data_IF_421832786230
#
_entry.id   IF_421832786230
#
_cell.length_a   1.000
_cell.length_b   1.000
_cell.length_c   1.000
_cell.angle_alpha   90.00
_cell.angle_beta   90.00
_cell.angle_gamma   90.00
#
_symmetry.space_group_name_H-M   'P 1'
#
loop_
_entity.id
_entity.type
_entity.pdbx_description
1 polymer ?
#
# COMPACT_ATOMS: atom_id res chain seq x y z
N UNK A 1 3.03 12.44 -1.35
CA UNK A 1 3.96 11.54 -1.50
C UNK A 1 3.84 10.15 -2.22
N UNK A 2 4.27 9.59 -3.25
CA UNK A 2 3.38 8.25 -3.50
C UNK A 2 3.55 7.07 -2.43
N UNK A 3 4.90 7.43 -1.30
CA UNK A 3 5.02 6.82 -0.38
C UNK A 3 4.31 6.90 0.82
N UNK A 4 3.72 8.30 1.11
CA UNK A 4 2.83 8.91 2.18
C UNK A 4 1.60 8.36 1.69
N UNK A 5 1.05 8.16 0.67
CA UNK A 5 -0.14 7.76 0.03
C UNK A 5 -0.21 6.21 1.13
N UNK A 6 0.79 5.47 0.38
CA UNK A 6 0.83 4.07 0.38
C UNK A 6 1.11 3.86 2.12
N UNK A 7 1.94 4.05 2.59
CA UNK A 7 2.25 4.15 4.02
C UNK A 7 0.55 4.30 5.02
N UNK A 8 -0.38 5.71 4.26
CA UNK A 8 -1.61 5.63 4.57
C UNK A 8 -2.41 4.35 4.43
N UNK A 9 -2.23 3.74 3.27
CA UNK A 9 -3.05 2.73 2.70
C UNK A 9 -2.75 1.23 3.76
N UNK A 10 -1.74 1.68 4.15
CA UNK A 10 -1.30 0.09 5.24
C UNK A 10 -1.56 0.69 6.60
N UNK A 11 -2.32 1.48 6.83
CA UNK A 11 -2.36 1.89 8.03
C UNK A 11 -3.63 1.20 8.07
N UNK A 12 -4.83 0.93 7.04
CA UNK A 12 -6.51 0.86 7.02
C UNK A 12 -6.37 -0.69 7.26
N UNK A 13 -5.07 -1.69 7.01
CA UNK A 13 -5.24 -2.39 7.52
C UNK A 13 -6.25 -3.18 9.02
N UNK A 14 -6.90 -4.26 9.22
CA UNK A 14 -6.90 -4.71 10.59
C UNK A 14 -5.70 -5.09 11.27
N UNK A 15 -5.79 -5.70 12.34
CA UNK A 15 -4.51 -6.42 13.52
C UNK A 15 -4.02 -7.34 12.36
N UNK A 16 -4.64 -8.24 11.73
CA UNK A 16 -4.40 -9.34 11.12
C UNK A 16 -3.46 -8.85 10.24
N UNK A 17 -3.70 -7.78 9.22
CA UNK A 17 -3.11 -7.15 8.26
C UNK A 17 -3.82 -7.19 7.28
N UNK A 18 -4.99 -7.54 7.01
CA UNK A 18 -6.11 -7.83 5.64
C UNK A 18 -6.49 -6.17 5.94
N UNK A 19 -7.15 -6.25 4.64
CA UNK A 19 -8.44 -5.29 4.04
C UNK A 19 -9.30 -5.86 3.31
N UNK A 20 -10.42 -4.81 3.38
CA UNK A 20 -11.12 -5.43 2.54
C UNK A 20 -11.64 -4.66 1.16
N UNK A 21 -12.60 -5.00 0.42
CA UNK A 21 -13.17 -3.72 -0.95
C UNK A 21 -12.81 -2.36 -0.62
N UNK A 22 -13.37 -2.30 -0.20
CA UNK A 22 -14.13 -0.78 -0.01
C UNK A 22 -13.62 -0.58 1.61
N UNK A 23 -12.94 1.17 1.90
CA UNK A 23 -13.09 1.92 2.97
C UNK A 23 -14.16 2.99 3.01
N UNK A 24 -14.59 2.91 4.22
CA UNK A 24 -15.38 4.00 4.49
C UNK A 24 -14.23 5.23 5.00
N UNK A 25 -14.30 6.77 4.77
CA UNK A 25 -13.47 7.21 5.65
C UNK A 25 -14.04 8.22 6.17
N UNK A 26 -15.66 8.05 6.22
CA UNK A 26 -16.23 9.22 7.17
C UNK A 26 -16.79 7.83 8.44
N UNK A 27 -16.91 6.93 8.18
CA UNK A 27 -16.95 5.74 9.26
C UNK A 27 -15.74 4.96 9.92
N UNK A 28 -14.83 5.42 9.24
CA UNK A 28 -13.03 4.61 9.44
C UNK A 28 -13.38 3.49 9.24
N UNK A 29 -14.40 2.31 8.54
CA UNK A 29 -14.16 1.03 8.35
C UNK A 29 -13.89 0.76 7.37
N UNK A 30 -13.97 -0.97 7.29
CA UNK A 30 -13.65 -1.45 5.87
C UNK A 30 -15.06 -2.12 5.49
N UNK A 31 -15.66 -2.43 4.13
CA UNK A 31 -16.54 -2.48 3.78
C UNK A 31 -17.16 -3.33 2.87
N UNK A 32 -17.41 -3.95 2.32
CA UNK A 32 -17.51 -4.89 1.54
C UNK A 32 -16.79 -5.99 1.55
N UNK A 33 -16.00 -7.07 0.67
CA UNK A 33 -16.07 -8.14 0.67
C UNK A 33 -15.04 -8.36 1.85
N UNK A 34 -14.31 -9.36 2.29
CA UNK A 34 -13.59 -9.49 3.13
C UNK A 34 -12.88 -10.90 3.57
N UNK A 35 -11.96 -10.90 3.41
CA UNK A 35 -10.84 -10.69 2.90
C UNK A 35 -10.73 -10.46 1.49
N UNK A 36 -10.16 -9.27 0.93
CA UNK A 36 -10.70 -9.23 -0.64
C UNK A 36 -9.00 -9.30 -1.28
N UNK A 37 -9.36 -10.43 -2.33
CA UNK A 37 -7.68 -10.58 -2.79
C UNK A 37 -7.22 -9.78 -3.56
N UNK A 38 -8.06 -9.32 -4.24
CA UNK A 38 -7.46 -7.78 -5.26
C UNK A 38 -6.50 -6.21 -4.60
N UNK A 39 -7.14 -5.96 -3.66
CA UNK A 39 -6.52 -5.31 -2.81
C UNK A 39 -5.71 -5.20 -2.04
N UNK A 40 -5.34 -6.94 -1.47
CA UNK A 40 -3.78 -7.41 -1.23
C UNK A 40 -2.69 -7.48 -2.52
N UNK A 41 -3.72 -7.70 -4.05
CA UNK A 41 -2.53 -7.47 -4.96
C UNK A 41 -2.35 -6.68 -5.24
N UNK A 42 -3.04 -5.57 -5.19
CA UNK A 42 -2.57 -4.35 -5.42
C UNK A 42 -1.42 -3.58 -4.59
N UNK A 43 -1.16 -3.83 -3.54
CA UNK A 43 -1.25 -3.61 -2.00
C UNK A 43 0.87 -4.11 -2.71
N UNK A 44 0.96 -5.60 -2.97
CA UNK A 44 1.90 -6.48 -3.56
C UNK A 44 2.21 -5.26 -4.46
N UNK A 45 1.66 -5.02 -5.48
CA UNK A 45 2.18 -4.31 -6.53
C UNK A 45 2.91 -3.34 -6.77
N UNK A 46 2.03 -2.47 -5.74
CA UNK A 46 2.57 -0.54 -5.54
C UNK A 46 3.79 -1.22 -4.36
N UNK A 47 4.17 -2.24 -3.69
CA UNK A 47 5.22 -2.18 -2.52
C UNK A 47 6.55 -2.12 -3.27
N UNK A 48 6.25 -3.64 -4.68
CA UNK A 48 7.22 -3.78 -5.77
C UNK A 48 7.97 -2.60 -6.36
N UNK A 49 6.78 -1.96 -6.86
CA UNK A 49 7.40 -1.23 -7.78
C UNK A 49 7.79 0.48 -6.93
N UNK A 50 7.33 0.75 -5.58
CA UNK A 50 8.00 1.33 -4.88
C UNK A 50 9.46 1.36 -4.66
N UNK A 51 9.76 0.05 -4.29
CA UNK A 51 10.93 -0.54 -3.62
C UNK A 51 12.03 -0.81 -4.81
N UNK A 52 11.42 -0.92 -6.00
CA UNK A 52 12.02 -0.49 -7.30
C UNK A 52 12.89 0.72 -7.88
N UNK A 53 11.98 1.82 -7.87
CA UNK A 53 11.95 3.05 -8.12
C UNK A 53 12.98 3.95 -6.55
N UNK A 54 13.30 3.38 -5.38
CA UNK A 54 13.46 3.43 -4.48
C UNK A 54 15.13 2.91 -4.46
N UNK A 55 15.40 1.85 -5.01
CA UNK A 55 16.19 0.90 -5.62
C UNK A 55 17.07 1.83 -6.52
N UNK A 56 16.79 2.38 -7.85
CA UNK A 56 17.38 3.34 -9.07
C UNK A 56 17.48 4.35 -8.72
N UNK A 57 16.74 4.90 -7.11
CA UNK A 57 17.45 6.19 -6.85
C UNK A 57 19.00 6.01 -5.88
N UNK A 58 19.05 5.36 -5.08
CA UNK A 58 20.41 5.00 -4.58
C UNK A 58 21.17 4.69 -5.55
N UNK A 59 21.01 3.90 -6.53
CA UNK A 59 22.32 3.47 -7.66
C UNK A 59 22.81 4.77 -8.24
N UNK A 60 21.99 6.31 -8.77
CA UNK A 60 22.37 7.08 -9.05
C UNK A 60 22.96 7.78 -8.36
N UNK A 61 22.42 7.95 -7.10
CA UNK A 61 23.52 9.08 -6.55
C UNK A 61 24.73 7.96 -5.47
N UNK A 62 25.32 7.38 -6.22
CA UNK A 62 26.58 6.61 -5.74
C UNK A 62 27.19 6.74 -6.85
N UNK A 63 26.99 7.65 -7.88
CA UNK A 63 28.41 7.57 -9.55
C UNK A 63 28.61 9.11 -9.08
N UNK A 64 28.37 9.66 -7.99
CA UNK A 64 28.62 11.19 -8.14
C UNK A 64 30.09 10.92 -7.04
#
# INVERSE_FOLDING_TARGET
DAVALFERLLELRNDLGLLSEEYDPVAKRLLGNFPQAFSHTAIINTAAHLGELETASASRGNDD
#
